data_IF_367620759628
#
_entry.id   IF_367620759628
#
_cell.length_a   1.000
_cell.length_b   1.000
_cell.length_c   1.000
_cell.angle_alpha   90.00
_cell.angle_beta   90.00
_cell.angle_gamma   90.00
#
_symmetry.space_group_name_H-M   'P 1'
#
loop_
_entity.id
_entity.type
_entity.pdbx_description
1 polymer ?
#
# COMPACT_ATOMS: atom_id res chain seq x y z
N UNK A 1 -16.38 0.14 -7.39
CA UNK A 1 -17.20 -0.93 -7.05
C UNK A 1 -18.64 -0.27 -7.15
N UNK A 2 -18.87 1.11 -6.32
CA UNK A 2 -20.33 1.35 -6.12
C UNK A 2 -20.89 1.21 -7.73
N UNK A 3 -19.96 2.41 -8.62
CA UNK A 3 -20.34 2.58 -10.46
C UNK A 3 -20.35 1.13 -11.18
N UNK A 4 -19.82 0.26 -11.16
CA UNK A 4 -19.77 -0.94 -11.05
C UNK A 4 -20.98 -1.53 -11.05
N UNK A 5 -21.90 -1.68 -10.03
CA UNK A 5 -22.48 -2.29 -9.56
C UNK A 5 -23.97 -1.47 -9.72
N UNK A 6 -24.20 -0.31 -10.07
CA UNK A 6 -25.16 0.41 -10.29
C UNK A 6 -25.93 0.14 -11.87
N UNK A 7 -25.18 -0.53 -13.02
CA UNK A 7 -25.36 -0.44 -14.10
C UNK A 7 -24.67 -0.60 -15.62
N UNK A 8 -25.69 -1.28 -16.43
CA UNK A 8 -24.62 -1.33 -17.53
C UNK A 8 -24.39 0.08 -18.31
N UNK A 9 -25.10 1.35 -18.13
CA UNK A 9 -24.21 2.35 -18.55
C UNK A 9 -23.23 2.99 -18.08
N UNK A 10 -23.24 2.59 -16.44
CA UNK A 10 -21.97 3.17 -15.90
C UNK A 10 -20.54 2.50 -16.43
N UNK A 11 -20.38 1.65 -17.15
CA UNK A 11 -19.20 0.70 -17.72
C UNK A 11 -18.05 1.93 -18.49
N UNK A 12 -18.58 2.97 -19.04
CA UNK A 12 -17.95 3.26 -20.11
C UNK A 12 -16.65 4.74 -18.24
N UNK A 13 -17.90 5.02 -17.58
CA UNK A 13 -17.61 5.73 -16.60
C UNK A 13 -16.73 5.29 -15.28
N UNK A 14 -16.85 3.98 -15.31
CA UNK A 14 -15.94 3.20 -14.68
C UNK A 14 -14.32 3.15 -15.58
N UNK A 15 -14.75 2.73 -16.63
CA UNK A 15 -13.20 2.68 -17.75
C UNK A 15 -12.63 3.93 -17.98
N UNK A 16 -13.17 5.24 -17.84
CA UNK A 16 -12.71 6.32 -17.47
C UNK A 16 -11.91 6.73 -16.37
N UNK A 17 -12.25 5.91 -15.62
CA UNK A 17 -12.32 6.57 -14.05
C UNK A 17 -10.66 5.58 -13.69
N UNK A 18 -10.99 3.96 -14.20
CA UNK A 18 -10.01 3.26 -13.58
C UNK A 18 -9.39 3.12 -14.53
N UNK A 19 -8.86 3.89 -16.06
CA UNK A 19 -7.94 3.74 -16.65
C UNK A 19 -7.89 5.62 -17.77
N UNK A 20 -8.23 6.32 -17.65
CA UNK A 20 -7.62 7.76 -18.15
C UNK A 20 -7.68 8.66 -17.29
N UNK A 21 -8.27 8.70 -16.14
CA UNK A 21 -8.34 9.53 -14.81
C UNK A 21 -6.99 8.87 -13.93
N UNK A 22 -7.30 7.93 -13.84
CA UNK A 22 -6.20 7.21 -12.94
C UNK A 22 -4.39 7.61 -13.74
N UNK A 23 -4.01 7.63 -14.58
CA UNK A 23 -3.28 7.73 -15.25
C UNK A 23 -3.30 9.36 -15.83
N UNK A 24 -3.77 10.25 -15.68
CA UNK A 24 -3.67 11.05 -15.61
C UNK A 24 -3.28 11.81 -14.13
N UNK A 25 -3.92 11.57 -13.39
CA UNK A 25 -3.85 11.82 -11.84
C UNK A 25 -2.42 11.59 -11.59
N UNK A 26 -2.04 10.11 -11.84
CA UNK A 26 -0.16 9.77 -11.68
C UNK A 26 0.61 10.81 -12.50
N UNK A 27 0.36 10.98 -13.43
CA UNK A 27 1.26 11.85 -14.27
C UNK A 27 1.56 13.02 -13.37
N UNK A 28 0.25 13.77 -13.35
CA UNK A 28 0.13 15.03 -12.58
C UNK A 28 0.86 14.63 -11.00
N UNK A 29 0.64 13.92 -10.43
CA UNK A 29 1.48 13.66 -9.82
C UNK A 29 2.61 13.48 -9.52
N UNK A 30 3.14 12.72 -10.46
CA UNK A 30 4.47 12.66 -10.53
C UNK A 30 5.30 13.79 -10.86
N UNK A 31 4.68 14.60 -11.91
CA UNK A 31 5.19 15.72 -12.29
C UNK A 31 5.14 16.81 -11.02
N UNK A 32 4.40 16.89 -10.58
CA UNK A 32 3.94 17.98 -9.03
C UNK A 32 5.10 17.84 -7.93
N UNK A 33 5.49 15.90 -7.73
CA UNK A 33 6.63 15.48 -6.73
C UNK A 33 7.75 15.83 -7.73
N UNK A 34 8.01 15.43 -8.67
CA UNK A 34 8.94 15.66 -9.16
C UNK A 34 9.43 17.49 -9.14
N UNK A 35 8.32 18.24 -9.36
CA UNK A 35 9.12 19.56 -9.38
C UNK A 35 9.14 20.07 -8.26
N UNK A 36 9.14 19.62 -7.18
CA UNK A 36 9.80 19.68 -5.38
C UNK A 36 10.63 19.07 -5.18
N UNK A 37 11.40 18.21 -6.23
CA UNK A 37 12.72 17.45 -5.82
C UNK A 37 13.54 18.17 -6.14
N UNK A 38 14.04 19.51 -5.66
CA UNK A 38 15.60 20.31 -6.47
C UNK A 38 16.21 19.20 -6.09
N UNK A 39 17.51 19.35 -6.45
CA UNK A 39 19.18 19.13 -5.69
C UNK A 39 19.57 19.18 -4.55
N UNK A 40 18.97 20.59 -4.44
CA UNK A 40 19.57 21.40 -2.86
C UNK A 40 18.98 20.03 -1.91
N UNK A 41 17.24 20.46 -2.07
CA UNK A 41 16.21 20.16 -0.66
C UNK A 41 16.93 18.07 -0.85
N UNK A 42 17.25 17.85 -2.10
CA UNK A 42 17.08 16.50 -2.21
C UNK A 42 18.47 15.73 -1.29
N UNK A 43 19.63 16.32 -1.73
CA UNK A 43 21.12 16.05 -1.30
C UNK A 43 21.74 16.62 0.19
N UNK A 44 20.25 16.95 0.32
CA UNK A 44 20.77 17.11 2.16
C UNK A 44 21.08 16.08 2.96
N UNK A 45 21.87 16.10 4.13
CA UNK A 45 22.08 14.97 4.93
C UNK A 45 21.07 14.36 6.09
N UNK A 46 20.14 15.56 6.15
CA UNK A 46 18.53 15.21 6.83
C UNK A 46 18.02 14.14 5.77
N UNK A 47 17.67 14.76 4.62
CA UNK A 47 16.42 14.36 3.84
C UNK A 47 17.84 12.48 3.19
N UNK A 48 18.82 12.22 3.25
CA UNK A 48 19.27 11.55 3.12
C UNK A 48 19.05 10.18 4.33
N UNK A 49 19.22 10.55 5.22
CA UNK A 49 18.77 9.89 6.55
C UNK A 49 17.48 9.82 6.28
N UNK A 50 16.65 10.62 6.31
CA UNK A 50 14.79 10.27 6.14
C UNK A 50 14.67 9.24 5.11
N UNK A 51 15.37 9.07 4.23
CA UNK A 51 15.30 8.42 2.87
C UNK A 51 15.95 6.98 3.25
N UNK A 52 17.24 6.84 3.78
CA UNK A 52 17.92 5.12 4.72
C UNK A 52 16.72 4.94 5.54
N UNK A 53 16.31 6.08 6.73
CA UNK A 53 15.23 5.37 7.70
C UNK A 53 14.03 5.14 7.30
N UNK A 54 13.51 6.09 6.37
CA UNK A 54 12.25 5.16 5.72
C UNK A 54 12.55 3.68 5.18
N UNK A 55 13.38 3.56 3.89
CA UNK A 55 13.65 2.33 3.96
C UNK A 55 13.76 1.12 4.72
N UNK A 56 14.56 1.31 6.14
CA UNK A 56 14.92 0.63 7.15
C UNK A 56 13.26 0.12 7.55
N UNK A 57 12.64 1.35 7.63
CA UNK A 57 11.26 1.31 8.89
C UNK A 57 10.50 0.05 7.68
N UNK A 58 10.69 0.40 6.38
CA UNK A 58 9.30 -0.48 5.44
C UNK A 58 10.07 -1.91 5.41
N UNK A 59 11.15 -2.03 5.60
CA UNK A 59 11.77 -3.41 5.96
C UNK A 59 11.29 -4.06 6.68
N UNK A 60 11.43 -3.49 7.89
CA UNK A 60 10.80 -3.79 9.51
C UNK A 60 9.34 -4.15 9.58
N UNK A 61 8.49 -3.03 8.76
CA UNK A 61 7.14 -3.18 8.85
C UNK A 61 7.02 -5.06 8.08
N UNK A 62 7.31 -4.66 6.69
CA UNK A 62 6.85 -5.77 5.97
C UNK A 62 7.53 -7.40 6.71
N UNK A 63 8.42 -7.68 7.31
CA UNK A 63 8.89 -8.12 8.51
C UNK A 63 8.35 -8.60 9.31
N UNK A 64 8.01 -7.71 10.28
CA UNK A 64 7.27 -7.50 11.32
C UNK A 64 6.00 -8.26 11.10
N UNK A 65 5.50 -7.76 9.76
CA UNK A 65 3.57 -7.78 9.42
C UNK A 65 3.43 -9.62 9.24
N UNK A 66 4.35 -10.03 8.09
CA UNK A 66 4.86 -11.23 8.29
C UNK A 66 5.10 -12.40 9.45
N UNK A 67 5.59 -11.95 10.76
CA UNK A 67 5.93 -12.47 11.61
C UNK A 67 4.73 -12.93 12.63
N UNK A 68 4.32 -11.58 12.24
CA UNK A 68 2.95 -11.55 13.71
C UNK A 68 1.91 -12.28 12.76
N UNK A 69 1.63 -12.30 11.58
CA UNK A 69 0.17 -13.62 10.89
C UNK A 69 1.22 -14.95 11.57
N UNK A 70 2.55 -15.09 10.90
CA UNK A 70 3.44 -16.29 11.54
C UNK A 70 2.68 -16.98 13.26
N UNK A 71 2.55 -15.99 13.75
CA UNK A 71 2.61 -15.80 15.53
C UNK A 71 1.40 -16.85 15.12
N UNK A 72 0.28 -15.38 14.93
CA UNK A 72 -1.18 -15.92 14.79
C UNK A 72 -1.54 -17.13 14.95
N UNK A 73 -0.80 -17.71 13.21
CA UNK A 73 -1.23 -19.22 12.40
C UNK A 73 -1.08 -19.86 13.61
N UNK A 74 0.00 -19.78 14.83
CA UNK A 74 0.19 -20.74 15.59
C UNK A 74 -1.06 -20.72 16.50
N UNK A 75 -1.60 -20.00 16.65
CA UNK A 75 -2.94 -20.00 17.92
C UNK A 75 -4.11 -20.39 17.19
N UNK A 76 -4.08 -19.83 15.42
CA UNK A 76 -5.77 -20.42 15.12
C UNK A 76 -5.25 -21.44 14.00
N UNK A 77 -7.12 -21.82 14.44
CA UNK A 77 -6.57 -23.29 13.23
C UNK A 77 -7.17 -22.89 11.52
N UNK A 78 -7.93 -22.12 11.49
CA UNK A 78 -7.76 -21.62 10.27
C UNK A 78 -6.31 -20.10 9.82
N UNK A 79 -5.69 -21.16 9.02
CA UNK A 79 -4.02 -20.53 8.50
C UNK A 79 -4.22 -19.22 7.49
N UNK A 80 -3.99 -17.92 7.92
CA UNK A 80 -3.80 -16.86 6.90
C UNK A 80 -2.42 -16.86 6.51
N UNK A 81 -2.44 -16.88 5.18
CA UNK A 81 -1.14 -16.88 3.84
C UNK A 81 -0.53 -15.27 4.71
N UNK A 82 1.12 -15.55 5.09
CA UNK A 82 1.69 -14.77 6.06
C UNK A 82 1.89 -13.38 4.82
N UNK A 83 1.47 -13.54 3.60
CA UNK A 83 2.29 -12.45 2.48
C UNK A 83 0.80 -11.55 2.63
N UNK A 84 -0.17 -11.70 2.97
CA UNK A 84 -1.29 -11.02 3.59
C UNK A 84 -0.52 -9.58 4.91
N UNK A 85 0.32 -9.96 5.85
CA UNK A 85 0.44 -9.46 6.92
C UNK A 85 1.96 -8.16 6.32
N UNK A 86 2.20 -8.97 4.97
CA UNK A 86 3.10 -8.26 4.10
C UNK A 86 2.86 -6.81 3.72
N UNK A 87 1.80 -6.89 3.31
CA UNK A 87 0.66 -5.89 3.07
C UNK A 87 -0.28 -4.77 3.81
N UNK A 88 0.32 -4.70 5.36
CA UNK A 88 -0.12 -3.75 6.06
C UNK A 88 0.33 -2.30 6.07
N UNK A 89 0.91 -2.00 4.65
CA UNK A 89 1.81 -0.87 4.34
C UNK A 89 0.79 -0.19 3.57
N UNK A 90 1.40 1.66 3.27
CA UNK A 90 -0.06 2.78 3.01
C UNK A 90 0.65 2.45 1.76
N UNK A 91 0.29 1.53 1.13
CA UNK A 91 1.71 1.81 -0.22
C UNK A 91 0.25 0.70 -1.31
N UNK A 92 -0.79 1.33 -1.50
CA UNK A 92 -1.90 1.02 -2.35
C UNK A 92 -1.75 1.18 -3.18
N UNK A 93 -1.99 0.53 -4.76
CA UNK A 93 -2.42 -1.14 -4.62
C UNK A 93 -0.90 -1.81 -5.07
N UNK A 94 0.27 -1.27 -4.87
CA UNK A 94 1.51 -1.88 -5.63
C UNK A 94 1.90 -2.97 -4.55
N UNK A 95 1.69 -3.10 -3.39
CA UNK A 95 2.09 -4.08 -2.35
C UNK A 95 1.01 -5.23 -2.48
N UNK A 96 -0.04 -5.14 -2.88
CA UNK A 96 -1.19 -6.08 -2.98
C UNK A 96 -0.81 -6.78 -3.81
N UNK A 97 -0.69 -5.75 -5.13
CA UNK A 97 -0.38 -7.05 -6.38
C UNK A 97 0.97 -7.53 -6.16
N UNK A 98 2.07 -7.13 -5.75
CA UNK A 98 3.44 -7.81 -5.73
C UNK A 98 3.38 -8.74 -4.94
N UNK A 99 2.37 -9.01 -3.45
CA UNK A 99 2.05 -10.10 -2.59
C UNK A 99 1.25 -11.10 -3.49
N UNK A 100 0.30 -10.73 -4.37
CA UNK A 100 -0.41 -11.59 -4.78
C UNK A 100 -0.01 -12.53 -6.39
N UNK A 101 1.24 -11.89 -6.82
CA UNK A 101 2.26 -12.17 -7.96
C UNK A 101 2.83 -13.34 -7.58
N UNK A 102 3.83 -13.20 -6.18
CA UNK A 102 4.74 -13.86 -5.30
C UNK A 102 3.65 -15.56 -4.95
N UNK A 103 2.42 -15.17 -4.44
CA UNK A 103 1.63 -16.43 -3.80
C UNK A 103 1.11 -17.15 -5.35
N UNK A 104 0.80 -16.62 -6.30
CA UNK A 104 0.44 -17.27 -7.36
C UNK A 104 1.91 -17.83 -8.34
N UNK A 105 2.56 -17.32 -7.64
CA UNK A 105 4.13 -17.97 -8.53
C UNK A 105 4.47 -19.46 -7.50
N UNK A 106 4.26 -19.64 -6.40
CA UNK A 106 3.96 -20.44 -5.11
C UNK A 106 2.37 -21.63 -5.57
N UNK A 107 1.66 -21.08 -5.35
CA UNK A 107 0.59 -21.70 -6.15
C UNK A 107 -0.50 -21.19 -6.88
N UNK A 108 -0.64 -21.42 -8.05
CA UNK A 108 -1.54 -20.80 -8.76
C UNK A 108 -3.09 -20.88 -8.69
N UNK A 109 -3.60 -21.49 -7.61
CA UNK A 109 -4.84 -21.70 -6.86
C UNK A 109 -4.81 -20.43 -5.52
N UNK A 110 -3.83 -19.89 -5.04
CA UNK A 110 -3.73 -19.17 -3.47
C UNK A 110 -3.95 -17.40 -4.56
N UNK A 111 -4.85 -16.75 -4.68
CA UNK A 111 -5.59 -15.84 -5.31
C UNK A 111 -5.51 -15.28 -3.85
N UNK A 112 -4.65 -14.16 -3.74
CA UNK A 112 -4.47 -13.55 -1.84
C UNK A 112 -4.86 -12.01 -2.25
N UNK A 113 -5.21 -11.65 -3.21
CA UNK A 113 -5.22 -10.20 -4.03
C UNK A 113 -6.29 -8.96 -2.93
N UNK A 114 -7.41 -9.82 -3.46
CA UNK A 114 -8.28 -8.73 -1.95
C UNK A 114 -8.46 -9.04 -0.68
N UNK A 115 -7.09 -9.47 0.05
CA UNK A 115 -7.28 -10.05 1.54
C UNK A 115 -6.14 -9.17 1.75
N UNK A 116 -4.65 -8.89 0.48
CA UNK A 116 -3.73 -7.97 0.77
C UNK A 116 -4.36 -6.65 0.23
N UNK A 117 -5.22 -6.41 -0.36
CA UNK A 117 -6.18 -5.04 -0.60
C UNK A 117 -7.18 -4.66 0.54
N UNK A 118 -7.43 -5.34 1.61
CA UNK A 118 -7.88 -5.37 2.62
C UNK A 118 -7.23 -4.79 3.59
N UNK A 119 -6.23 -5.86 4.03
CA UNK A 119 -4.70 -5.17 4.74
C UNK A 119 -4.28 -3.94 4.81
N UNK A 120 -4.05 -3.39 3.47
CA UNK A 120 -3.31 -2.45 2.74
C UNK A 120 -4.24 -1.00 2.68
N UNK A 121 -5.49 -1.37 2.87
CA UNK A 121 -6.24 -0.11 2.85
C UNK A 121 -6.30 0.48 4.56
N UNK A 122 -6.53 -0.90 5.73
CA UNK A 122 -6.35 -1.04 7.21
C UNK A 122 -4.84 0.36 7.22
N UNK A 123 -3.73 -0.50 6.48
CA UNK A 123 -2.42 0.34 6.84
C UNK A 123 -2.60 2.28 6.43
N UNK A 124 -3.61 1.94 5.56
CA UNK A 124 -3.96 4.02 4.97
C UNK A 124 -4.34 4.58 6.09
N UNK A 125 -5.04 4.07 6.81
CA UNK A 125 -6.13 4.54 7.64
C UNK A 125 -5.15 4.90 8.65
N UNK A 126 -4.82 3.35 9.08
CA UNK A 126 -4.01 3.40 10.69
C UNK A 126 -2.54 4.54 10.60
N UNK A 127 -1.76 4.52 9.51
CA UNK A 127 -0.98 5.69 9.20
C UNK A 127 -1.11 6.69 9.59
N UNK A 128 -2.46 7.22 8.69
CA UNK A 128 -3.38 8.34 8.69
C UNK A 128 -3.42 9.17 9.82
N UNK A 129 -4.36 8.24 11.11
CA UNK A 129 -4.62 8.34 12.52
C UNK A 129 -3.44 9.05 13.04
N UNK A 130 -2.69 8.00 13.31
CA UNK A 130 -0.92 8.15 13.10
C UNK A 130 -0.43 9.37 13.44
N UNK A 131 -0.49 9.85 11.98
CA UNK A 131 -0.17 11.40 11.74
C UNK A 131 -0.83 12.27 12.47
N UNK A 132 -2.17 11.96 12.40
CA UNK A 132 -2.68 13.23 12.97
C UNK A 132 -2.60 13.19 14.89
N UNK A 133 -2.89 12.06 15.51
CA UNK A 133 -2.22 11.79 16.47
C UNK A 133 -0.79 12.71 16.60
N UNK A 134 0.39 12.15 16.05
CA UNK A 134 1.28 12.67 16.30
C UNK A 134 1.36 14.38 15.96
N UNK A 135 0.75 14.91 14.88
CA UNK A 135 0.91 16.32 14.69
C UNK A 135 -0.01 17.10 16.40
N UNK A 136 -0.93 16.39 16.80
CA UNK A 136 -2.07 17.16 17.96
C UNK A 136 -1.31 16.68 18.72
N UNK A 137 -0.15 16.00 19.17
CA UNK A 137 0.84 15.98 20.62
C UNK A 137 2.08 16.81 20.59
N UNK A 138 3.10 16.92 19.00
CA UNK A 138 4.15 17.92 18.74
C UNK A 138 3.50 19.18 18.23
N UNK A 139 2.48 19.34 17.77
CA UNK A 139 2.41 20.82 17.20
C UNK A 139 1.50 21.92 18.52
#
# INVERSE_FOLDING_TARGET
NLVKEIGTNTFRLFDAASNSIMNAATIFLGLSVGATMTAEAFLNFTTIGIVIGGFLAFALSIAGGIFFVKLFNLFTKKKINPLIGATGLSAVPMASRVANEIALKYDPKNHVLQYCMASNISGVIGSAVAAGVLISFLG
#
